data_IF_039199883351
#
_entry.id   IF_039199883351
#
_cell.length_a   1.000
_cell.length_b   1.000
_cell.length_c   1.000
_cell.angle_alpha   90.00
_cell.angle_beta   90.00
_cell.angle_gamma   90.00
#
_symmetry.space_group_name_H-M   'P 1'
#
loop_
_entity.id
_entity.type
_entity.pdbx_description
1 polymer ?
#
# COMPACT_ATOMS: atom_id res chain seq x y z
N UNK A 1 -55.23 -23.13 13.51
CA UNK A 1 -54.43 -22.01 13.96
C UNK A 1 -53.81 -21.23 12.77
N UNK A 2 -53.89 -20.40 13.00
CA UNK A 2 -53.71 -19.17 11.13
C UNK A 2 -51.83 -19.32 11.07
N UNK A 3 -51.52 -20.08 9.92
CA UNK A 3 -49.98 -20.09 9.55
C UNK A 3 -49.29 -18.54 9.39
N UNK A 4 -49.18 -18.17 10.34
CA UNK A 4 -48.12 -17.26 10.38
C UNK A 4 -47.03 -17.29 9.94
N UNK A 5 -46.30 -18.01 8.99
CA UNK A 5 -45.44 -17.75 7.92
C UNK A 5 -44.77 -16.21 7.82
N UNK A 6 -44.39 -15.69 8.74
CA UNK A 6 -43.52 -14.67 8.51
C UNK A 6 -42.89 -14.55 7.55
N UNK A 7 -43.31 -13.26 7.07
CA UNK A 7 -43.07 -12.41 5.51
C UNK A 7 -41.23 -12.45 5.57
N UNK A 8 -41.12 -12.45 4.41
CA UNK A 8 -39.46 -12.02 4.25
C UNK A 8 -39.47 -10.43 4.18
N UNK A 9 -38.95 -10.59 5.53
CA UNK A 9 -38.42 -8.98 5.83
C UNK A 9 -37.06 -9.17 4.73
N UNK A 10 -37.07 -8.18 4.08
CA UNK A 10 -36.11 -7.96 2.75
C UNK A 10 -35.13 -6.62 4.15
N UNK A 11 -34.46 -6.89 4.87
CA UNK A 11 -33.33 -5.92 5.45
C UNK A 11 -33.14 -5.81 4.14
N UNK A 12 -33.21 -4.56 3.87
CA UNK A 12 -32.49 -3.28 3.15
C UNK A 12 -30.86 -3.21 3.70
N UNK A 13 -29.87 -3.58 3.32
CA UNK A 13 -28.72 -3.09 4.02
C UNK A 13 -28.86 -1.74 4.18
N UNK A 14 -28.66 -1.30 5.18
CA UNK A 14 -28.24 -0.36 5.23
C UNK A 14 -26.94 0.33 5.78
N UNK A 15 -25.90 0.51 5.07
CA UNK A 15 -24.59 0.89 5.22
C UNK A 15 -24.34 1.80 6.59
N UNK A 16 -24.09 1.47 7.63
CA UNK A 16 -23.95 2.73 8.93
C UNK A 16 -23.17 3.91 7.97
N UNK A 17 -23.70 4.86 8.30
CA UNK A 17 -23.16 6.25 7.86
C UNK A 17 -21.85 6.61 9.00
N UNK A 18 -20.99 5.90 9.68
CA UNK A 18 -19.95 5.41 9.47
C UNK A 18 -19.50 3.96 9.38
N UNK A 19 -19.62 4.00 8.47
CA UNK A 19 -18.82 3.16 7.61
C UNK A 19 -17.22 3.23 7.98
N UNK A 20 -16.45 3.58 8.27
CA UNK A 20 -15.03 3.82 8.93
C UNK A 20 -14.80 3.08 7.25
N UNK A 21 -14.41 4.52 6.55
CA UNK A 21 -14.16 3.48 5.35
C UNK A 21 -13.14 2.69 5.15
N UNK A 22 -13.15 1.43 4.75
CA UNK A 22 -12.71 0.25 4.66
C UNK A 22 -11.44 0.72 4.38
N UNK A 23 -10.38 0.47 5.06
CA UNK A 23 -9.05 0.91 5.15
C UNK A 23 -8.39 0.53 3.60
N UNK A 24 -8.71 1.30 2.45
CA UNK A 24 -8.13 1.03 1.27
C UNK A 24 -6.91 0.29 1.16
N UNK A 25 -6.83 -0.71 1.03
CA UNK A 25 -5.56 -1.72 1.10
C UNK A 25 -4.54 -0.71 0.93
N UNK A 26 -3.75 -0.36 2.11
CA UNK A 26 -2.59 1.00 1.98
C UNK A 26 -2.10 -0.31 0.99
N UNK A 27 -1.43 0.10 -0.25
CA UNK A 27 -0.30 -0.82 -0.91
C UNK A 27 0.67 -0.23 0.20
N UNK A 28 2.11 -1.81 0.27
CA UNK A 28 3.20 -1.21 0.66
C UNK A 28 3.89 -0.49 -0.02
N UNK A 29 3.33 -0.37 -1.43
CA UNK A 29 4.54 0.07 -2.63
C UNK A 29 4.93 1.50 -2.40
N UNK A 30 3.95 2.10 -1.67
CA UNK A 30 4.73 3.85 -1.34
C UNK A 30 5.35 4.01 -0.87
N UNK A 31 4.95 3.17 0.36
CA UNK A 31 5.97 3.34 1.74
C UNK A 31 7.41 2.51 1.30
N UNK A 32 7.57 1.75 0.65
CA UNK A 32 8.33 0.85 -0.05
C UNK A 32 9.65 1.96 -0.32
N UNK A 33 8.97 2.13 -1.81
CA UNK A 33 9.55 3.01 -2.49
C UNK A 33 10.18 4.27 -1.67
N UNK A 34 9.46 4.95 -1.36
CA UNK A 34 9.50 6.31 -0.23
C UNK A 34 10.62 5.98 0.71
N UNK A 35 11.38 4.76 1.40
CA UNK A 35 12.28 4.00 2.25
C UNK A 35 13.40 3.96 1.81
N UNK A 36 12.94 3.04 0.51
CA UNK A 36 14.20 2.27 -0.26
C UNK A 36 14.54 3.64 -0.83
N UNK A 37 14.47 4.60 -1.38
CA UNK A 37 14.57 6.15 -2.11
C UNK A 37 15.17 6.71 -1.36
N UNK A 38 15.06 7.54 -0.13
CA UNK A 38 15.80 7.61 1.21
C UNK A 38 17.22 7.08 1.39
N UNK A 39 17.11 5.93 1.61
CA UNK A 39 17.91 5.30 2.23
C UNK A 39 19.23 4.96 0.65
N UNK A 40 18.57 4.87 -0.38
CA UNK A 40 19.33 4.68 -2.00
C UNK A 40 20.00 5.93 -2.22
N UNK A 41 19.41 7.08 -1.86
CA UNK A 41 20.01 8.58 -1.91
C UNK A 41 20.75 8.72 -0.80
N UNK A 42 20.81 8.41 0.52
CA UNK A 42 21.61 8.52 1.59
C UNK A 42 23.26 7.87 1.32
N UNK A 43 23.15 6.18 0.68
CA UNK A 43 24.00 5.42 0.76
C UNK A 43 25.21 6.14 -0.91
N UNK A 44 24.32 6.81 -1.80
CA UNK A 44 24.63 7.28 -3.24
C UNK A 44 25.64 9.08 -2.20
N UNK A 45 25.06 10.16 -1.86
CA UNK A 45 25.46 10.48 -1.34
C UNK A 45 26.54 10.44 -0.24
N UNK A 46 26.74 9.31 0.48
CA UNK A 46 27.80 8.77 1.37
C UNK A 46 28.97 7.85 0.46
N UNK A 47 28.80 7.62 -0.55
CA UNK A 47 29.16 6.69 -1.58
C UNK A 47 30.04 7.57 -2.56
N UNK A 48 29.78 8.61 -3.33
CA UNK A 48 29.68 9.10 -4.49
C UNK A 48 29.84 10.84 -3.92
N UNK A 49 29.26 11.76 -2.46
CA UNK A 49 29.84 12.77 -2.52
C UNK A 49 28.56 13.74 -3.36
N UNK A 50 28.42 14.55 -3.46
CA UNK A 50 28.23 15.74 -4.42
C UNK A 50 27.80 15.39 -5.98
N UNK A 51 28.43 14.03 -6.48
CA UNK A 51 28.40 14.05 -7.85
C UNK A 51 26.65 14.14 -8.48
N UNK A 52 26.33 14.36 -8.95
CA UNK A 52 24.91 14.34 -9.34
C UNK A 52 24.42 13.32 -9.88
N UNK A 53 25.16 13.03 -10.97
CA UNK A 53 24.95 11.70 -11.73
C UNK A 53 24.71 10.27 -10.93
N UNK A 54 25.35 10.51 -9.52
CA UNK A 54 25.52 9.51 -8.54
C UNK A 54 24.30 9.32 -7.73
N UNK A 55 23.45 10.31 -7.52
CA UNK A 55 23.28 10.81 -6.64
C UNK A 55 21.49 10.31 -7.66
N UNK A 56 21.27 10.56 -8.61
CA UNK A 56 20.45 10.25 -9.43
C UNK A 56 20.00 8.78 -10.18
N UNK A 57 21.30 8.00 -10.00
CA UNK A 57 21.43 7.16 -9.98
C UNK A 57 21.00 6.06 -8.77
N UNK A 58 21.59 6.23 -7.77
CA UNK A 58 21.09 5.89 -6.22
C UNK A 58 19.57 6.24 -6.45
N UNK A 59 19.17 7.44 -6.40
CA UNK A 59 17.51 7.73 -6.42
C UNK A 59 16.75 6.82 -7.61
N UNK A 60 17.20 6.58 -8.27
CA UNK A 60 16.67 5.49 -9.17
C UNK A 60 16.63 3.97 -9.09
N UNK A 61 17.88 3.45 -8.86
CA UNK A 61 18.26 2.34 -7.97
C UNK A 61 17.07 1.88 -6.63
N UNK A 62 16.97 3.10 -5.71
CA UNK A 62 16.53 2.78 -4.81
C UNK A 62 14.63 2.79 -5.18
N UNK A 63 14.36 4.05 -5.59
CA UNK A 63 12.64 3.54 -6.34
C UNK A 63 12.48 2.35 -6.60
N UNK A 64 13.41 1.37 -7.77
CA UNK A 64 13.15 0.32 -8.51
C UNK A 64 13.52 -0.56 -7.22
N UNK A 65 14.07 -0.76 -6.76
CA UNK A 65 14.28 -1.42 -5.72
C UNK A 65 13.11 -1.83 -4.69
N UNK A 66 12.72 -0.47 -3.87
CA UNK A 66 11.33 -0.17 -3.53
C UNK A 66 10.10 -0.77 -4.01
N UNK A 67 10.22 -0.51 -5.37
CA UNK A 67 8.84 -0.57 -5.84
C UNK A 67 8.96 -2.06 -5.82
N UNK A 68 9.73 -2.76 -6.45
CA UNK A 68 9.46 -4.30 -6.53
C UNK A 68 9.40 -5.19 -5.17
N UNK A 69 10.12 -4.92 -4.52
CA UNK A 69 9.69 -5.01 -2.91
C UNK A 69 8.52 -4.49 -2.34
N UNK A 70 8.07 -3.25 -2.22
CA UNK A 70 6.61 -2.99 -1.99
C UNK A 70 5.48 -4.00 -2.71
N UNK A 71 6.00 -4.50 -3.90
CA UNK A 71 4.77 -4.94 -5.06
C UNK A 71 5.10 -6.09 -4.16
N UNK A 72 5.86 -6.93 -4.09
CA UNK A 72 6.13 -8.20 -3.32
C UNK A 72 5.59 -8.58 -1.87
N UNK A 73 5.82 -7.57 -1.39
CA UNK A 73 4.83 -7.37 0.29
C UNK A 73 3.45 -7.33 -0.18
N UNK A 74 3.19 -6.17 -0.90
CA UNK A 74 1.05 -6.53 -1.19
C UNK A 74 1.13 -7.59 -1.29
N UNK A 75 1.66 -8.10 -2.67
CA UNK A 75 1.46 -10.15 -2.72
C UNK A 75 1.22 -10.86 -1.75
N UNK A 76 1.98 -10.55 -0.71
CA UNK A 76 2.22 -12.12 0.41
C UNK A 76 1.26 -11.10 1.54
N UNK A 77 0.76 -9.73 1.60
CA UNK A 77 0.05 -9.51 2.57
C UNK A 77 -1.84 -9.47 1.92
N UNK A 78 -1.61 -9.50 0.44
CA UNK A 78 -3.37 -9.76 0.10
C UNK A 78 -3.81 -11.04 0.02
N UNK A 79 -2.89 -12.06 0.46
CA UNK A 79 -3.07 -13.25 0.19
C UNK A 79 -3.64 -14.25 1.17
N UNK A 80 -4.92 -13.01 2.36
CA UNK A 80 -5.75 -13.33 3.31
C UNK A 80 -7.61 -13.21 3.41
#
# INVERSE_FOLDING_TARGET
MPQSKKRKHHHDFHPPANAEKSAKNKSAVPAGIIFFTLVGAGIAFFAAGSDPLWLVLGAVAGAAGGYFFGRQVDKSFSKK
#
